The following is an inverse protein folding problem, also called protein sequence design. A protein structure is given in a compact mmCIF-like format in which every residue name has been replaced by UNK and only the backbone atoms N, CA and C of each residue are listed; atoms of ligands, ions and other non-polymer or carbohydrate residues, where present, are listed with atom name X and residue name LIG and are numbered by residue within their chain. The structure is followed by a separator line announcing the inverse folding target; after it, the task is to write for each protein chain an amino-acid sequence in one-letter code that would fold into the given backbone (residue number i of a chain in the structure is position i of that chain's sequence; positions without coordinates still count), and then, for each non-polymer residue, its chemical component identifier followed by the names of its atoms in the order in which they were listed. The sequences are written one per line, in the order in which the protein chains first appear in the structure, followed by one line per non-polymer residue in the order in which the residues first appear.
data_IF_413281458787
#
_entry.id   IF_413281458787
#
_cell.length_a   1.000
_cell.length_b   1.000
_cell.length_c   1.000
_cell.angle_alpha   90.00
_cell.angle_beta   90.00
_cell.angle_gamma   90.00
#
_symmetry.space_group_name_H-M   'P 1'
#
loop_
_entity.id
_entity.type
_entity.pdbx_description
1 polymer ?
#
# COMPACT_ATOMS: atom_id res chain seq x y z
N UNK A 1 -9.55 -2.40 3.83
CA UNK A 1 -11.22 -2.93 2.88
C UNK A 1 -10.94 -3.60 2.08
N UNK A 2 -11.26 -4.65 1.44
CA UNK A 2 -11.42 -5.70 0.05
C UNK A 2 -12.33 -5.64 -0.46
N UNK A 3 -12.46 -5.97 -1.90
CA UNK A 3 -13.15 -6.82 -2.50
C UNK A 3 -12.91 -7.60 -3.38
N UNK A 4 -13.63 -8.83 -4.04
CA UNK A 4 -13.33 -9.61 -4.77
C UNK A 4 -13.03 -9.32 -6.06
N UNK A 5 -13.27 -10.25 -6.91
CA UNK A 5 -13.77 -10.35 -8.36
C UNK A 5 -14.46 -10.28 -9.00
N UNK A 6 -15.83 -10.58 -7.86
CA UNK A 6 -17.20 -9.94 -8.35
C UNK A 6 -17.31 -8.94 -8.17
N UNK A 7 -16.40 -8.09 -7.49
CA UNK A 7 -16.64 -6.77 -6.70
C UNK A 7 -17.34 -6.71 -5.45
N UNK A 8 -17.46 -7.96 -5.00
CA UNK A 8 -18.30 -7.67 -3.61
C UNK A 8 -17.21 -7.59 -2.62
N UNK A 9 -18.01 -7.16 -1.32
CA UNK A 9 -17.53 -6.61 0.31
C UNK A 9 -16.67 -8.41 0.43
N UNK A 10 -15.59 -8.67 0.71
CA UNK A 10 -15.34 -9.62 1.56
C UNK A 10 -15.53 -9.32 3.08
N UNK A 11 -16.14 -10.10 3.65
CA UNK A 11 -16.99 -10.14 5.28
C UNK A 11 -15.95 -11.26 6.19
N UNK A 12 -15.38 -10.84 7.36
CA UNK A 12 -14.92 -11.79 8.53
C UNK A 12 -16.44 -11.41 9.46
N UNK A 13 -16.88 -12.46 9.87
CA UNK A 13 -17.51 -12.48 10.80
C UNK A 13 -19.27 -11.98 10.77
N UNK A 14 -19.47 -11.41 9.38
CA UNK A 14 -20.66 -10.84 9.18
C UNK A 14 -20.57 -9.33 8.80
N UNK A 15 -19.11 -8.66 9.25
CA UNK A 15 -18.72 -7.20 9.00
C UNK A 15 -17.83 -7.41 7.69
N UNK A 16 -17.01 -5.99 7.23
CA UNK A 16 -16.93 -6.11 5.85
C UNK A 16 -15.48 -5.80 6.39
N UNK A 17 -14.27 -7.05 6.15
CA UNK A 17 -13.03 -7.10 6.21
C UNK A 17 -12.26 -6.25 5.97
N UNK A 18 -11.27 -5.94 6.87
CA UNK A 18 -10.06 -4.70 6.79
C UNK A 18 -9.31 -4.76 7.15
N UNK A 19 -7.90 -4.63 7.26
CA UNK A 19 -6.82 -4.39 7.74
C UNK A 19 -6.41 -2.72 7.59
N UNK A 20 -6.09 -2.19 8.95
CA UNK A 20 -5.25 -1.03 8.72
C UNK A 20 -3.94 -0.98 8.07
N UNK A 21 -3.47 0.36 7.78
CA UNK A 21 -2.74 0.53 6.90
C UNK A 21 -1.75 1.98 6.99
N UNK A 22 -0.13 2.13 7.58
CA UNK A 22 -0.12 3.19 7.73
C UNK A 22 0.57 4.00 6.33
N UNK A 23 0.26 5.63 5.98
CA UNK A 23 0.32 5.63 4.75
C UNK A 23 1.89 7.35 4.87
N UNK A 24 2.12 6.55 6.07
CA UNK A 24 3.21 7.72 6.20
C UNK A 24 4.49 7.52 5.89
N UNK A 25 5.05 8.78 5.73
CA UNK A 25 6.48 8.71 5.81
C UNK A 25 7.28 9.24 6.72
N UNK A 26 8.65 8.77 6.90
CA UNK A 26 9.58 8.97 7.95
C UNK A 26 10.05 10.49 7.97
N UNK A 27 10.03 11.06 6.41
CA UNK A 27 10.50 12.38 6.49
C UNK A 27 9.70 13.35 6.01
N UNK A 28 8.05 12.66 6.08
CA UNK A 28 7.25 14.03 6.20
C UNK A 28 7.23 15.26 4.50
N UNK A 29 7.67 14.33 3.72
CA UNK A 29 7.92 15.46 2.14
C UNK A 29 6.73 14.89 1.60
N UNK A 30 6.13 15.91 1.16
CA UNK A 30 4.97 16.02 0.41
C UNK A 30 5.14 14.81 -1.05
N UNK A 31 3.80 13.83 -0.99
CA UNK A 31 3.82 13.10 -1.69
C UNK A 31 4.55 12.80 -3.21
N UNK A 32 4.39 14.50 -4.05
CA UNK A 32 5.40 14.34 -5.06
C UNK A 32 6.67 14.16 -4.69
N UNK A 33 7.72 14.33 -3.98
CA UNK A 33 8.82 13.83 -3.74
C UNK A 33 9.15 12.28 -3.51
N UNK A 34 10.60 11.98 -3.86
CA UNK A 34 11.12 10.76 -3.47
C UNK A 34 10.88 10.81 -2.09
N UNK A 35 10.65 9.54 -1.58
CA UNK A 35 10.95 9.53 -0.34
C UNK A 35 9.42 9.52 0.69
N UNK A 36 8.78 10.43 -0.17
CA UNK A 36 7.44 11.20 0.65
C UNK A 36 6.59 10.40 0.69
N UNK A 37 6.16 11.15 1.74
CA UNK A 37 4.21 10.41 1.76
C UNK A 37 3.09 9.42 0.83
N UNK A 38 3.01 8.57 0.72
CA UNK A 38 1.77 7.94 0.08
C UNK A 38 1.09 8.43 -0.81
N UNK A 39 1.35 8.65 -2.21
CA UNK A 39 0.08 9.16 -2.84
C UNK A 39 -1.26 8.54 -3.18
N UNK A 40 -2.26 9.31 -3.13
CA UNK A 40 -3.39 9.14 -3.25
C UNK A 40 -3.72 8.70 -4.62
N UNK A 41 -4.37 8.09 -4.78
CA UNK A 41 -5.28 7.12 -6.45
C UNK A 41 -5.06 5.51 -6.34
N UNK A 42 -5.12 5.63 -7.75
CA UNK A 42 -5.09 4.15 -8.14
C UNK A 42 -3.64 3.35 -8.46
N UNK A 43 -3.76 2.19 -7.55
CA UNK A 43 -2.04 1.57 -7.77
C UNK A 43 -2.39 0.08 -8.19
N UNK A 44 -1.56 -0.73 -9.11
CA UNK A 44 -1.67 -1.84 -9.90
C UNK A 44 -0.87 -2.80 -8.73
N UNK A 45 -1.77 -3.67 -8.19
CA UNK A 45 -0.96 -4.43 -7.01
C UNK A 45 -1.01 -6.23 -8.25
N UNK A 46 0.87 -6.40 -8.26
CA UNK A 46 1.06 -7.94 -8.70
C UNK A 46 1.58 -8.56 -7.93
N UNK A 47 1.41 -9.77 -7.44
CA UNK A 47 2.17 -10.60 -6.76
C UNK A 47 2.98 -9.86 -5.74
N UNK A 48 3.89 -11.16 -5.24
CA UNK A 48 4.58 -10.82 -3.96
C UNK A 48 5.92 -10.06 -3.93
N UNK A 49 6.64 -10.29 -3.46
CA UNK A 49 7.76 -10.23 -2.86
C UNK A 49 8.18 -11.43 -1.77
N UNK A 50 8.32 -13.07 -2.36
CA UNK A 50 7.95 -13.70 -1.14
C UNK A 50 8.94 -13.57 -0.28
N UNK A 51 10.41 -12.94 -0.57
CA UNK A 51 11.29 -12.78 0.51
C UNK A 51 11.85 -11.85 0.22
N UNK A 52 11.32 -10.29 1.01
CA UNK A 52 12.28 -9.55 0.46
C UNK A 52 14.13 -9.34 1.34
N UNK A 53 14.04 -10.00 2.20
CA UNK A 53 15.19 -10.81 2.85
C UNK A 53 15.65 -11.84 2.31
N UNK A 54 15.67 -12.73 0.77
CA UNK A 54 16.09 -13.49 0.36
C UNK A 54 15.84 -13.68 -0.87
N UNK A 55 17.12 -12.69 -1.70
CA UNK A 55 17.55 -13.57 -2.99
C UNK A 55 17.18 -14.91 -3.11
N UNK A 56 17.02 -15.31 -4.36
CA UNK A 56 16.75 -16.66 -5.06
C UNK A 56 17.88 -17.50 -4.70
N UNK A 57 19.78 -16.35 -4.40
CA UNK A 57 20.84 -16.46 -4.53
C UNK A 57 21.64 -16.30 -2.64
N UNK A 58 20.56 -15.83 -2.39
CA UNK A 58 21.31 -15.65 -1.06
C UNK A 58 20.07 -16.31 -0.01
N UNK A 59 20.07 -17.20 0.92
CA UNK A 59 18.86 -17.49 1.75
C UNK A 59 18.91 -17.43 3.08
N UNK A 60 19.71 -15.75 3.56
CA UNK A 60 19.80 -15.15 4.98
C UNK A 60 19.39 -13.41 4.84
N UNK A 61 18.46 -13.63 5.58
CA UNK A 61 17.93 -11.88 5.56
C UNK A 61 19.20 -11.09 5.29
N UNK A 62 19.41 -10.22 5.27
CA UNK A 62 20.57 -9.16 5.46
C UNK A 62 19.32 -8.24 6.99
N UNK A 63 20.84 -8.02 7.96
CA UNK A 63 19.56 -7.00 9.16
C UNK A 63 18.92 -6.39 8.27
N UNK A 64 19.62 -5.13 7.21
CA UNK A 64 19.15 -3.97 6.64
C UNK A 64 17.73 -4.51 6.09
N UNK A 65 17.45 -5.54 5.44
CA UNK A 65 16.49 -5.59 5.12
C UNK A 65 15.37 -5.87 5.47
N UNK A 66 15.53 -6.89 6.81
CA UNK A 66 14.62 -7.42 7.70
C UNK A 66 14.14 -6.41 8.74
N UNK A 67 14.82 -5.20 9.09
CA UNK A 67 14.52 -3.79 9.97
C UNK A 67 13.71 -3.02 8.65
N UNK A 68 14.09 -3.26 7.46
CA UNK A 68 13.64 -1.98 6.76
C UNK A 68 12.16 -2.81 6.21
N UNK A 69 11.98 -4.19 6.16
CA UNK A 69 10.61 -4.30 5.07
C UNK A 69 9.71 -5.55 6.36
N UNK A 70 10.55 -5.98 7.25
CA UNK A 70 9.70 -7.46 8.28
C UNK A 70 10.15 -8.59 7.59
N UNK A 71 9.47 -9.67 8.30
CA UNK A 71 9.58 -11.19 7.70
C UNK A 71 8.67 -11.56 6.86
N UNK A 72 7.68 -10.98 6.36
CA UNK A 72 6.42 -11.35 5.50
C UNK A 72 7.04 -11.38 4.14
N UNK A 73 6.11 -12.08 3.36
CA UNK A 73 6.35 -11.63 1.92
C UNK A 73 5.46 -10.17 1.63
N UNK A 74 6.49 -9.54 0.46
CA UNK A 74 6.10 -8.28 0.70
C UNK A 74 4.81 -7.83 -0.81
N UNK A 75 3.89 -6.92 -0.74
CA UNK A 75 3.17 -6.70 -2.17
C UNK A 75 3.84 -5.81 -3.11
N UNK A 76 3.78 -6.15 -4.05
CA UNK A 76 3.87 -5.00 -5.33
C UNK A 76 2.81 -4.36 -5.41
N UNK A 77 3.21 -2.75 -5.09
CA UNK A 77 2.31 -1.22 -5.61
C UNK A 77 3.32 -0.90 -6.85
N UNK A 78 2.12 -0.65 -8.11
CA UNK A 78 2.99 -0.66 -9.68
C UNK A 78 2.32 1.07 -9.19
N UNK A 79 2.80 2.45 -9.58
CA UNK A 79 2.19 3.28 -10.24
C UNK A 79 1.43 3.60 -11.31
N UNK A 80 0.51 4.12 -11.51
CA UNK A 80 -0.53 4.24 -13.18
C UNK A 80 0.67 3.82 -14.19
N UNK A 81 1.74 5.26 -14.73
CA UNK A 81 2.93 5.16 -15.25
C UNK A 81 3.87 4.58 -15.15
N UNK A 82 4.21 3.89 -14.36
CA UNK A 82 5.33 3.31 -13.73
C UNK A 82 5.77 2.37 -14.69
N UNK A 83 6.82 2.05 -15.17
CA UNK A 83 7.41 0.72 -15.89
C UNK A 83 7.87 -0.10 -15.27
N UNK A 84 7.21 -1.54 -15.32
CA UNK A 84 7.55 -2.78 -15.29
C UNK A 84 6.95 -3.84 -14.87
N UNK A 85 5.37 -3.05 -14.54
CA UNK A 85 3.94 -3.78 -14.64
C UNK A 85 3.76 -4.06 -15.41
N UNK A 86 2.93 -5.66 -15.79
CA UNK A 86 2.52 -6.29 -16.61
C UNK A 86 1.61 -5.73 -17.51
N UNK A 87 0.91 -5.05 -16.54
CA UNK A 87 -0.81 -4.34 -16.92
C UNK A 87 -1.09 -3.31 -16.12
N UNK A 88 -1.18 -2.42 -16.63
CA UNK A 88 -1.93 -1.52 -15.64
C UNK A 88 -3.48 -1.14 -15.46
N UNK A 89 -4.03 -1.52 -17.29
CA UNK A 89 -5.29 -1.68 -17.47
C UNK A 89 -5.34 -3.19 -17.94
N UNK A 90 -6.66 -3.80 -17.43
CA UNK A 90 -6.66 -5.11 -17.87
C UNK A 90 -6.87 -5.10 -19.66
N UNK A 91 -5.73 -6.44 -20.08
CA UNK A 91 -5.49 -6.48 -21.93
C UNK A 91 -4.90 -5.49 -22.23
N UNK A 92 -4.14 -4.71 -21.34
CA UNK A 92 -3.39 -3.87 -21.99
C UNK A 92 -1.69 -3.94 -21.55
N UNK A 93 -0.92 -4.35 -22.40
CA UNK A 93 0.32 -4.76 -21.56
C UNK A 93 1.17 -3.18 -21.58
N UNK A 94 1.80 -3.13 -20.58
CA UNK A 94 2.48 -2.59 -19.60
C UNK A 94 2.27 -1.39 -18.73
N UNK A 95 2.60 -0.13 -18.60
CA UNK A 95 1.48 1.19 -17.91
C UNK A 95 0.82 1.82 -18.46
N UNK A 96 0.02 2.59 -17.92
CA UNK A 96 -1.09 3.54 -18.34
C UNK A 96 0.00 4.28 -19.35
N UNK A 97 -0.29 4.74 -20.46
CA UNK A 97 -0.07 5.58 -21.65
C UNK A 97 -0.84 6.97 -21.92
N UNK A 98 -2.31 6.47 -20.84
CA UNK A 98 -3.28 7.41 -21.64
C UNK A 98 -3.06 8.96 -20.59
N UNK A 99 -3.70 10.31 -21.22
CA UNK A 99 -4.21 11.29 -20.55
C UNK A 99 -4.50 11.78 -19.16
N UNK A 100 -4.13 12.76 -18.18
CA UNK A 100 -5.22 12.72 -16.84
C UNK A 100 -6.26 12.62 -16.93
N UNK A 101 -6.90 13.34 -18.04
CA UNK A 101 -8.53 13.16 -18.28
C UNK A 101 -8.67 11.58 -18.40
N UNK A 102 -8.12 10.72 -19.77
CA UNK A 102 -8.51 9.37 -19.64
C UNK A 102 -8.26 8.69 -18.07
N UNK A 103 -6.94 9.24 -17.25
CA UNK A 103 -6.98 8.51 -16.18
C UNK A 103 -8.30 8.61 -14.95
N UNK A 104 -8.40 10.20 -14.96
CA UNK A 104 -9.42 10.20 -14.56
C UNK A 104 -11.04 10.08 -14.43
N UNK A 105 -11.14 9.07 -15.72
CA UNK A 105 -12.36 8.70 -16.30
C UNK A 105 -12.42 6.99 -15.54
N UNK A 106 -11.06 7.02 -15.05
CA UNK A 106 -11.58 4.90 -14.63
C UNK A 106 -12.14 5.47 -13.53
N UNK A 107 -12.44 6.72 -12.79
CA UNK A 107 -13.01 6.81 -11.74
C UNK A 107 -14.58 7.03 -12.01
N UNK A 108 -15.31 6.49 -10.60
CA UNK A 108 -16.70 7.04 -10.87
C UNK A 108 -17.09 8.60 -10.53
N UNK A 109 -18.05 8.69 -11.45
CA UNK A 109 -18.25 10.31 -11.39
C UNK A 109 -18.02 11.18 -10.47
N UNK A 110 -18.71 10.63 -9.25
CA UNK A 110 -18.19 12.04 -8.11
C UNK A 110 -16.99 11.41 -7.82
N UNK A 111 -16.00 11.11 -8.23
CA UNK A 111 -14.66 10.59 -7.86
C UNK A 111 -13.83 11.51 -9.22
N UNK A 112 -14.12 12.04 -10.51
CA UNK A 112 -13.35 12.52 -11.37
C UNK A 112 -12.52 13.82 -11.20
N UNK A 113 -13.48 14.36 -10.43
CA UNK A 113 -12.73 16.28 -9.94
C UNK A 113 -12.62 16.15 -8.63
N UNK A 114 -12.12 15.24 -8.04
CA UNK A 114 -11.22 14.55 -6.75
C UNK A 114 -9.79 14.98 -6.77
N UNK A 115 -9.17 16.11 -6.60
CA UNK A 115 -7.95 16.74 -6.78
C UNK A 115 -7.03 15.24 -6.53
N UNK A 116 -6.89 14.66 -5.11
CA UNK A 116 -6.44 14.03 -4.56
C UNK A 116 -5.93 12.59 -5.14
N UNK A 117 -7.06 11.79 -5.81
CA UNK A 117 -7.01 10.41 -6.45
C UNK A 117 -5.79 10.72 -7.78
N UNK A 118 -5.65 12.34 -8.29
CA UNK A 118 -4.49 12.16 -9.32
C UNK A 118 -2.88 12.07 -8.64
N UNK A 119 -2.78 12.18 -7.71
CA UNK A 119 -1.53 12.04 -7.09
C UNK A 119 -0.64 10.62 -7.58
N UNK A 120 -1.00 9.57 -7.16
CA UNK A 120 -0.57 8.74 -7.87
C UNK A 120 -0.37 8.45 -9.29
N UNK A 121 -1.20 8.89 -10.08
CA UNK A 121 -0.70 9.26 -11.51
C UNK A 121 0.26 10.03 -11.60
N UNK A 122 0.28 11.40 -11.40
CA UNK A 122 1.32 12.56 -10.79
C UNK A 122 2.58 11.97 -10.33
N UNK A 123 2.46 10.69 -9.61
CA UNK A 123 3.98 10.14 -8.99
C UNK A 123 4.97 9.09 -9.86
N UNK A 124 4.15 8.60 -10.54
CA UNK A 124 4.63 7.52 -11.54
C UNK A 124 4.89 9.11 -12.61
N UNK A 125 4.56 9.89 -13.06
CA UNK A 125 5.10 10.13 -14.47
C UNK A 125 6.27 11.07 -13.76
N UNK A 126 6.47 11.41 -12.76
CA UNK A 126 7.40 12.11 -11.97
C UNK A 126 8.81 11.03 -11.71
N UNK A 127 8.73 9.16 -12.23
CA UNK A 127 9.68 8.70 -12.17
C UNK A 127 9.12 7.56 -10.67
N UNK A 128 8.07 8.27 -9.55
CA UNK A 128 8.15 7.13 -8.75
C UNK A 128 8.03 6.03 -8.93
N UNK A 129 8.52 5.03 -8.14
CA UNK A 129 8.89 3.53 -8.19
C UNK A 129 8.43 2.81 -7.07
N UNK A 130 8.90 1.58 -7.05
CA UNK A 130 9.13 0.73 -5.54
C UNK A 130 8.12 0.63 -4.63
N UNK A 131 6.85 1.15 -4.65
CA UNK A 131 5.80 1.11 -4.04
C UNK A 131 5.40 -0.14 -3.54
N UNK A 132 4.92 -0.85 -2.23
CA UNK A 132 4.90 -1.90 -1.37
C UNK A 132 4.12 -1.16 -0.51
N UNK A 133 3.27 -2.77 -0.17
CA UNK A 133 2.67 -2.94 1.73
C UNK A 133 3.68 -3.78 2.29
N UNK A 134 4.51 -3.23 3.54
CA UNK A 134 5.07 -4.15 3.90
C UNK A 134 5.09 -3.40 5.26
N UNK A 135 5.12 -5.04 6.41
CA UNK A 135 5.38 -4.65 8.25
C UNK A 135 7.12 -3.96 8.12
N UNK A 136 7.94 -3.85 9.54
CA UNK A 136 8.89 -3.59 9.75
C UNK A 136 9.69 -4.19 10.75
N UNK A 137 10.87 -4.83 10.70
CA UNK A 137 11.89 -5.50 11.68
C UNK A 137 12.27 -4.32 12.74
N UNK A 138 11.92 -3.25 12.74
CA UNK A 138 12.13 -2.30 14.02
C UNK A 138 11.33 -2.34 14.69
N UNK A 139 12.14 -1.96 16.07
CA UNK A 139 11.67 -1.38 17.21
C UNK A 139 10.23 -0.25 16.93
N UNK A 140 9.21 -0.23 17.59
CA UNK A 140 8.30 0.80 17.65
C UNK A 140 8.62 2.36 18.52
N UNK A 141 9.92 2.04 18.96
CA UNK A 141 10.70 3.30 19.55
C UNK A 141 11.76 3.54 18.50
N UNK A 142 12.63 3.26 17.16
CA UNK A 142 13.33 3.20 16.62
C UNK A 142 13.72 4.97 16.27
N UNK A 143 12.60 5.23 15.58
CA UNK A 143 12.52 6.81 15.06
C UNK A 143 12.34 7.96 16.27
N UNK A 144 13.36 7.82 16.78
CA UNK A 144 13.17 9.32 17.89
C UNK A 144 12.49 10.32 17.41
N UNK A 145 11.55 10.94 18.25
CA UNK A 145 10.69 12.03 17.87
C UNK A 145 9.60 11.24 16.42
N UNK A 146 8.89 10.43 16.24
CA UNK A 146 8.21 9.85 15.49
C UNK A 146 6.90 9.81 16.80
N UNK A 147 5.57 10.46 16.35
CA UNK A 147 4.33 10.83 16.80
C UNK A 147 3.28 10.52 16.11
N UNK A 148 3.44 9.15 15.82
CA UNK A 148 2.19 8.30 14.72
C UNK A 148 1.33 7.61 16.01
N UNK A 149 0.63 6.44 15.58
CA UNK A 149 -0.05 5.59 16.42
C UNK A 149 0.58 4.96 17.21
N UNK A 150 0.46 4.39 18.27
CA UNK A 150 1.34 3.52 19.32
C UNK A 150 1.42 2.40 18.32
N UNK A 151 2.61 1.13 18.31
CA UNK A 151 2.81 0.28 17.68
C UNK A 151 2.87 0.26 16.13
N UNK A 152 2.72 1.73 15.61
CA UNK A 152 3.15 1.95 14.10
C UNK A 152 4.57 2.53 13.75
N UNK A 153 5.33 1.99 12.92
CA UNK A 153 6.54 2.59 12.32
C UNK A 153 6.54 3.46 10.78
N UNK A 154 6.46 4.23 10.48
CA UNK A 154 6.20 5.12 9.32
C UNK A 154 7.21 4.49 8.40
N UNK A 155 7.41 4.49 6.91
CA UNK A 155 8.09 3.55 5.78
C UNK A 155 9.02 5.66 4.91
N UNK A 156 9.48 4.92 4.38
CA UNK A 156 9.96 5.89 2.80
C UNK A 156 8.74 6.10 1.95
N UNK A 157 7.50 5.92 2.47
CA UNK A 157 6.63 6.26 1.39
C UNK A 157 5.83 5.18 0.68
N UNK A 158 6.02 3.69 1.40
CA UNK A 158 5.42 2.73 1.61
C UNK A 158 3.87 2.46 2.25
N UNK A 159 3.18 1.42 2.04
CA UNK A 159 1.87 1.09 3.06
C UNK A 159 2.68 0.62 3.92
N UNK A 160 2.74 0.94 5.18
CA UNK A 160 3.29 0.01 6.38
C UNK A 160 2.07 -0.61 7.07
N UNK A 161 2.24 -2.06 7.11
CA UNK A 161 1.55 -3.00 7.75
C UNK A 161 2.00 -3.13 9.23
N UNK A 162 0.89 -3.15 10.35
CA UNK A 162 1.71 -3.24 11.64
C UNK A 162 2.04 -4.59 11.61
N UNK A 163 3.52 -4.28 12.46
CA UNK A 163 4.72 -5.56 12.92
C UNK A 163 5.59 -5.00 13.65
N UNK A 164 5.48 -5.97 14.66
CA UNK A 164 5.78 -5.38 16.39
C UNK A 164 6.04 -7.07 17.00
N UNK A 165 7.08 -6.50 17.37
CA UNK A 165 7.99 -8.09 18.01
C UNK A 165 8.23 -7.82 19.44
N UNK A 166 7.92 -6.49 20.18
CA UNK A 166 7.94 -6.65 21.89
C UNK A 166 6.61 -7.31 22.30
N UNK A 167 6.45 -7.33 24.09
CA UNK A 167 5.61 -7.83 24.45
C UNK A 167 4.99 -8.60 24.16
N UNK A 168 3.76 -7.32 23.57
CA UNK A 168 2.71 -8.00 22.81
C UNK A 168 2.98 -7.78 20.91
N UNK A 169 3.34 -8.95 20.37
CA UNK A 169 3.40 -8.97 19.14
C UNK A 169 2.42 -8.81 18.22
N UNK A 170 2.31 -7.95 17.39
CA UNK A 170 1.52 -8.15 16.29
C UNK A 170 1.44 -8.01 14.89
N UNK A 171 1.37 -8.96 14.25
CA UNK A 171 1.36 -8.91 12.44
C UNK A 171 0.27 -8.87 11.95
N UNK A 172 -0.07 -7.72 10.81
CA UNK A 172 -0.96 -7.51 10.16
C UNK A 172 -1.05 -8.02 8.72
N UNK A 173 0.29 -8.06 8.23
CA UNK A 173 0.76 -9.07 6.80
C UNK A 173 0.49 -9.89 6.72
N UNK A 174 0.46 -11.31 7.89
CA UNK A 174 -0.60 -12.74 7.86
C UNK A 174 -2.00 -12.57 7.34
N UNK A 175 -2.54 -11.31 7.74
CA UNK A 175 -4.02 -11.37 7.76
C UNK A 175 -4.51 -10.82 6.13
N UNK A 176 -3.63 -9.81 5.67
CA UNK A 176 -3.52 -8.72 4.31
C UNK A 176 -3.02 -10.41 3.68
N UNK A 177 -2.24 -11.54 3.76
CA UNK A 177 -1.72 -12.03 2.69
C UNK A 177 -2.51 -13.36 2.63
N UNK A 178 -3.26 -13.14 3.65
CA UNK A 178 -4.32 -15.05 3.56
C UNK A 178 -5.70 -14.41 2.55
N UNK A 179 -5.90 -13.01 2.52
CA UNK A 179 -7.41 -13.00 1.44
C UNK A 179 -6.67 -12.35 0.40
N UNK A 180 -5.40 -12.37 -0.36
CA UNK A 180 -4.61 -12.03 -1.77
C UNK A 180 -4.53 -13.66 -1.92
N UNK A 181 -4.70 -14.81 -1.67
CA UNK A 181 -4.02 -16.23 -1.78
C UNK A 181 -3.92 -16.58 -3.10
N UNK A 182 -2.50 -16.86 -3.09
CA UNK A 182 -2.20 -17.39 -4.71
C UNK A 182 -0.96 -16.83 -5.33
N UNK A 183 0.27 -17.16 -5.59
CA UNK A 183 1.75 -16.81 -6.36
C UNK A 183 1.49 -15.69 -7.60
N UNK A 184 0.14 -15.62 -8.13
CA UNK A 184 -0.32 -14.94 -9.07
C UNK A 184 -1.51 -13.88 -8.84
N UNK A 185 -1.50 -13.66 -7.49
CA UNK A 185 -2.62 -12.45 -7.60
C UNK A 185 -2.04 -11.21 -8.15
N UNK A 186 -3.50 -10.82 -8.68
CA UNK A 186 -3.42 -9.58 -9.62
C UNK A 186 -4.48 -8.65 -9.10
N UNK A 187 -4.40 -6.97 -8.63
CA UNK A 187 -5.70 -6.22 -8.65
C UNK A 187 -5.68 -4.95 -8.60
N UNK A 188 -6.24 -4.05 -7.77
CA UNK A 188 -5.57 -2.84 -7.67
C UNK A 188 -6.44 -2.23 -6.17
N UNK A 189 -5.24 -1.27 -5.82
CA UNK A 189 -5.40 -0.94 -4.17
C UNK A 189 -5.73 0.55 -4.73
N UNK A 190 -7.11 0.92 -3.94
CA UNK A 190 -7.31 2.51 -4.28
C UNK A 190 -6.39 3.13 -2.61
N UNK A 191 -6.01 4.03 -2.48
CA UNK A 191 -5.15 4.66 -1.44
C UNK A 191 -6.23 6.24 -1.74
N UNK A 192 -6.71 6.58 -0.42
CA UNK A 192 -7.40 7.69 0.14
C UNK A 192 -7.06 7.89 1.28
N UNK A 193 -6.91 9.25 1.62
CA UNK A 193 -6.45 9.67 2.91
C UNK A 193 -8.19 9.55 3.26
N UNK A 194 -8.65 9.63 4.30
CA UNK A 194 -10.13 10.08 5.29
C UNK A 194 -9.86 11.08 6.09
N UNK A 195 -10.24 11.85 6.09
CA UNK A 195 -10.82 13.01 6.94
C UNK A 195 -11.03 12.47 7.84
N UNK A 196 -10.25 12.67 9.67
CA UNK A 196 -10.43 12.41 10.40
C UNK A 196 -9.65 13.05 11.52
N UNK A 197 -9.43 12.88 13.17
CA UNK A 197 -8.45 13.20 14.11
C UNK A 197 -7.69 12.72 13.69
N UNK A 198 -6.11 12.35 14.23
CA UNK A 198 -5.28 11.15 14.25
C UNK A 198 -5.63 10.04 14.80
N UNK A 199 -6.73 9.66 14.72
CA UNK A 199 -7.37 8.65 15.27
C UNK A 199 -8.12 7.40 14.48
N UNK A 200 -7.89 6.14 14.85
CA UNK A 200 -8.12 5.23 13.51
C UNK A 200 -9.54 5.09 13.14
N UNK A 201 -9.37 5.93 11.87
CA UNK A 201 -10.78 5.74 11.09
C UNK A 201 -11.74 3.89 11.14
N UNK A 202 -13.14 3.99 11.85
CA UNK A 202 -13.29 2.52 11.71
C UNK A 202 -14.38 2.84 10.21
N UNK A 203 -14.50 1.41 10.03
CA UNK A 203 -15.35 1.02 8.48
C UNK A 203 -16.87 1.62 8.17
N UNK A 204 -17.38 1.49 10.01
CA UNK A 204 -18.58 2.16 9.62
C UNK A 204 -18.51 4.06 9.51
N UNK A 205 -17.12 4.78 9.54
CA UNK A 205 -17.38 5.77 9.02
C UNK A 205 -17.13 6.37 7.95
N UNK A 206 -16.51 5.29 6.85
CA UNK A 206 -16.30 5.38 5.53
C UNK A 206 -17.74 5.53 4.76
N UNK A 207 -17.48 6.19 3.69
CA UNK A 207 -19.16 6.40 2.53
C UNK A 207 -18.39 5.08 1.52
N UNK A 208 -19.07 4.43 2.39
CA UNK A 208 -19.02 2.73 0.91
C UNK A 208 -20.39 2.78 0.26
N UNK A 209 -18.97 3.13 -1.01
CA UNK A 209 -20.45 2.78 -2.52
C UNK A 209 -20.48 1.69 -2.57
#
# INVERSE_FOLDING_TARGET
MLKDRQGQWVKENGEIWSVPLLLQSVHRLPWSFTNGQTPQGLYRMEGLIPDPTRPQDNPIPTVAEFLAYGQYPLIQLFFPTEKGQREFLPNQKGPFTGTLAQYQALWPPSWQTHAPITQSYGAGRQGRTLLRIHGSGLATNHFGGWRGPQGWLPTLGCLAARETYEDSPQHDMPRLLQQLAGDRFTGYVVVVEVPGPDTPVAIADLPLP
#
